data_IF_215194028808
#
_entry.id   IF_215194028808
#
_cell.length_a   1.000
_cell.length_b   1.000
_cell.length_c   1.000
_cell.angle_alpha   90.00
_cell.angle_beta   90.00
_cell.angle_gamma   90.00
#
_symmetry.space_group_name_H-M   'P 1'
#
loop_
_entity.id
_entity.type
_entity.pdbx_description
1 polymer ?
#
# COMPACT_ATOMS: atom_id res chain seq x y z
N UNK A 1 -4.36 -13.14 8.11
CA UNK A 1 -3.68 -12.70 6.93
C UNK A 1 -2.26 -12.85 7.11
N UNK A 2 -1.36 -13.36 5.85
CA UNK A 2 -0.03 -13.59 5.64
C UNK A 2 0.69 -12.47 5.01
N UNK A 3 1.53 -12.10 6.34
CA UNK A 3 2.63 -10.94 5.25
C UNK A 3 3.38 -11.03 3.86
N UNK A 4 3.56 -12.09 3.23
CA UNK A 4 3.91 -12.45 1.97
C UNK A 4 2.77 -12.15 0.89
N UNK A 5 1.24 -12.67 1.73
CA UNK A 5 0.29 -11.78 0.72
C UNK A 5 -0.07 -10.76 0.55
N UNK A 6 0.15 -9.86 1.56
CA UNK A 6 -0.03 -8.68 1.70
C UNK A 6 1.43 -7.60 1.05
N UNK A 7 2.27 -8.04 0.93
CA UNK A 7 3.07 -7.71 0.45
C UNK A 7 3.07 -8.01 -1.41
N UNK A 8 2.70 -9.26 -1.25
CA UNK A 8 2.48 -9.79 -3.20
C UNK A 8 0.81 -8.87 -3.90
N UNK A 9 0.40 -8.36 -3.23
CA UNK A 9 -0.98 -7.74 -3.47
C UNK A 9 -0.23 -6.08 -3.54
N UNK A 10 0.51 -5.53 -2.59
CA UNK A 10 1.04 -3.90 -2.55
C UNK A 10 1.81 -3.76 -3.80
N UNK A 11 2.93 -4.99 -3.86
CA UNK A 11 3.92 -5.18 -5.01
C UNK A 11 3.23 -5.12 -6.87
N UNK A 12 2.03 -5.82 -6.15
CA UNK A 12 1.57 -6.41 -7.86
C UNK A 12 0.52 -5.01 -7.88
N UNK A 13 -0.25 -4.06 -7.05
CA UNK A 13 -0.45 -2.88 -7.69
C UNK A 13 0.38 -1.58 -7.68
N UNK A 14 1.04 -1.71 -7.29
CA UNK A 14 2.11 -0.48 -7.20
C UNK A 14 3.08 -1.16 -8.69
N UNK A 15 3.36 -2.27 -9.15
CA UNK A 15 3.70 -2.70 -10.52
C UNK A 15 2.34 -2.46 -11.34
N UNK A 16 1.59 -2.23 -11.26
CA UNK A 16 0.49 -2.10 -12.08
C UNK A 16 0.71 -0.86 -12.42
N UNK A 17 0.86 0.42 -11.51
CA UNK A 17 1.08 1.85 -11.45
C UNK A 17 2.55 2.16 -12.30
N UNK A 18 3.12 1.46 -12.11
CA UNK A 18 4.52 1.78 -12.80
C UNK A 18 5.15 0.78 -14.14
N UNK A 19 3.84 0.36 -14.38
CA UNK A 19 3.97 -0.22 -16.32
C UNK A 19 4.60 -1.55 -16.03
N UNK A 20 4.24 -2.92 -15.00
CA UNK A 20 4.62 -3.70 -14.78
C UNK A 20 6.11 -3.75 -13.90
N UNK A 21 6.81 -2.71 -13.65
CA UNK A 21 8.18 -2.80 -12.93
C UNK A 21 7.83 -3.01 -11.26
N UNK A 22 8.28 -4.41 -11.10
CA UNK A 22 8.14 -4.74 -10.16
C UNK A 22 9.24 -5.34 -9.29
N UNK A 23 10.72 -4.10 -9.49
CA UNK A 23 11.49 -4.28 -9.03
C UNK A 23 12.22 -3.29 -8.48
N UNK A 24 11.46 -2.26 -7.81
CA UNK A 24 11.30 -1.71 -6.51
C UNK A 24 11.79 -2.07 -5.04
N UNK A 25 12.71 -1.50 -4.46
CA UNK A 25 12.76 -2.06 -3.25
C UNK A 25 12.15 -1.31 -1.82
N UNK A 26 11.59 -2.33 -0.93
CA UNK A 26 10.50 -2.06 0.11
C UNK A 26 10.74 -1.18 0.61
N UNK A 27 11.87 -0.48 0.94
CA UNK A 27 12.09 0.69 1.59
C UNK A 27 12.27 1.99 0.70
N UNK A 28 11.70 1.80 -0.57
CA UNK A 28 11.43 3.08 -1.32
C UNK A 28 10.00 3.76 -0.26
N UNK A 29 10.20 5.22 -0.63
CA UNK A 29 8.67 5.36 -0.41
C UNK A 29 7.86 5.47 -1.55
N UNK A 30 6.54 5.70 -1.33
CA UNK A 30 5.46 5.94 -2.76
C UNK A 30 5.44 6.85 -3.68
N UNK A 31 6.22 8.19 -3.15
CA UNK A 31 6.20 8.85 -3.87
C UNK A 31 7.85 9.23 -4.33
N UNK A 32 8.75 8.01 -3.83
CA UNK A 32 9.75 7.97 -4.54
C UNK A 32 9.71 6.96 -5.71
N UNK A 33 8.52 6.25 -6.06
CA UNK A 33 7.98 5.64 -7.19
C UNK A 33 7.65 6.40 -8.15
N UNK A 34 7.41 7.48 -8.02
CA UNK A 34 6.52 8.23 -8.39
C UNK A 34 5.11 8.18 -8.70
N UNK A 35 4.43 7.54 -7.13
CA UNK A 35 3.17 7.37 -6.92
C UNK A 35 2.49 8.81 -6.59
N UNK A 36 1.79 9.93 -6.78
CA UNK A 36 1.18 10.58 -6.59
C UNK A 36 0.22 10.41 -5.34
N UNK A 37 -0.22 11.39 -4.73
CA UNK A 37 -1.59 11.13 -3.65
C UNK A 37 -2.54 10.76 -4.23
N UNK A 38 -2.98 10.74 -5.41
CA UNK A 38 -4.33 9.75 -5.88
C UNK A 38 -3.71 8.46 -6.28
N UNK A 39 -2.71 7.92 -6.66
CA UNK A 39 -2.29 6.75 -7.04
C UNK A 39 -1.89 5.96 -5.93
N UNK A 40 -1.31 6.93 -4.94
CA UNK A 40 -1.74 5.88 -2.93
C UNK A 40 -3.22 5.75 -2.34
N UNK A 41 -4.17 6.90 -3.00
CA UNK A 41 -5.40 6.99 -2.83
C UNK A 41 -5.86 5.74 -3.25
N UNK A 42 -5.91 5.76 -4.62
CA UNK A 42 -6.50 4.37 -5.23
C UNK A 42 -5.61 2.68 -4.63
N UNK A 43 -4.53 3.21 -4.37
CA UNK A 43 -3.72 1.88 -4.25
C UNK A 43 -4.48 1.10 -2.69
N UNK A 44 -4.54 2.26 -2.01
CA UNK A 44 -5.14 1.77 -0.68
C UNK A 44 -6.59 1.17 -0.67
N UNK A 45 -7.52 2.19 -1.55
CA UNK A 45 -8.86 1.85 -1.74
C UNK A 45 -8.91 0.19 -2.45
N UNK A 46 -8.17 0.03 -3.13
CA UNK A 46 -8.27 -1.64 -3.88
C UNK A 46 -7.42 -2.56 -2.92
N UNK A 47 -6.76 -1.74 -2.00
CA UNK A 47 -6.66 -3.49 -0.70
C UNK A 47 -7.22 -3.23 0.16
N UNK A 48 -8.08 -2.09 0.54
CA UNK A 48 -9.13 -2.40 1.28
C UNK A 48 -10.00 -3.49 0.90
N UNK A 49 -10.77 -3.10 -0.68
CA UNK A 49 -11.93 -3.70 -1.49
C UNK A 49 -11.30 -5.34 -1.66
N UNK A 50 -10.25 -5.55 -1.80
CA UNK A 50 -9.09 -7.03 -2.04
C UNK A 50 -9.19 -7.45 -0.46
N UNK A 51 -8.64 -6.66 0.80
CA UNK A 51 -9.10 -7.47 1.88
C UNK A 51 -10.27 -7.33 2.85
N UNK A 52 -11.57 -6.71 2.30
CA UNK A 52 -12.59 -6.49 2.72
C UNK A 52 -12.21 -5.24 3.89
N UNK A 53 -11.21 -4.45 4.18
CA UNK A 53 -10.96 -3.93 5.06
C UNK A 53 -11.83 -2.72 5.13
N UNK A 54 -12.55 -2.40 6.19
CA UNK A 54 -13.01 -0.91 6.53
C UNK A 54 -12.64 0.12 7.23
N UNK A 55 -11.30 -0.06 7.39
CA UNK A 55 -10.80 0.65 8.56
C UNK A 55 -9.63 1.84 7.93
N UNK A 56 -9.45 2.59 7.01
CA UNK A 56 -8.50 3.18 6.36
C UNK A 56 -8.91 4.55 6.52
N UNK A 57 -10.36 4.75 6.27
CA UNK A 57 -10.85 6.07 6.40
C UNK A 57 -10.15 7.51 6.93
N UNK A 58 -9.65 7.13 9.05
CA UNK A 58 -9.05 7.96 9.11
C UNK A 58 -7.59 7.89 9.18
N UNK A 59 -7.17 6.72 9.48
CA UNK A 59 -5.89 6.53 9.68
C UNK A 59 -5.16 6.59 8.54
N UNK A 60 -5.37 6.70 6.62
CA UNK A 60 -5.22 6.50 5.61
C UNK A 60 -4.91 8.00 5.02
N UNK A 61 -5.81 9.36 5.74
CA UNK A 61 -5.43 10.56 5.97
C UNK A 61 -3.92 10.59 6.06
N UNK A 62 -3.41 10.15 7.76
CA UNK A 62 -2.14 9.90 8.11
C UNK A 62 -0.88 9.05 7.71
N UNK A 63 -1.46 8.08 6.81
CA UNK A 63 -0.73 7.62 5.99
C UNK A 63 -0.40 8.39 4.75
N UNK A 64 -0.84 9.00 4.02
CA UNK A 64 -1.05 9.34 3.01
C UNK A 64 -0.25 10.92 3.36
N UNK A 65 -0.67 11.46 4.58
CA UNK A 65 0.64 12.70 4.92
C UNK A 65 2.08 11.97 5.40
N UNK A 66 1.97 11.13 5.54
CA UNK A 66 3.16 10.39 6.12
C UNK A 66 4.10 10.03 4.91
N UNK A 67 5.15 10.39 4.43
CA UNK A 67 5.72 9.40 2.87
C UNK A 67 5.97 8.24 3.07
N UNK A 68 4.83 7.30 3.52
CA UNK A 68 5.40 5.69 3.63
C UNK A 68 5.87 4.80 2.52
N UNK A 69 6.65 3.87 3.24
CA UNK A 69 7.71 3.02 2.57
C UNK A 69 6.81 2.01 2.37
N UNK A 70 6.93 0.84 1.19
CA UNK A 70 6.14 -0.02 0.67
C UNK A 70 6.37 -1.00 1.92
N UNK A 71 6.91 -0.92 2.97
CA UNK A 71 7.14 -1.99 4.11
C UNK A 71 6.45 -1.63 5.15
N UNK A 72 5.83 -0.05 5.38
CA UNK A 72 5.21 0.63 6.29
C UNK A 72 3.91 0.34 5.86
N UNK A 73 3.44 0.93 4.53
CA UNK A 73 2.17 -0.32 4.05
C UNK A 73 1.95 -1.33 4.15
N UNK A 74 2.37 -2.51 4.03
CA UNK A 74 2.43 -3.70 3.96
C UNK A 74 2.20 -4.07 6.00
N UNK A 75 2.90 -3.85 6.49
CA UNK A 75 2.80 -3.45 8.41
C UNK A 75 1.45 -2.94 9.05
N UNK A 76 1.50 -1.81 8.08
CA UNK A 76 -0.01 -1.25 8.24
C UNK A 76 -1.47 -1.85 8.15
N UNK A 77 -1.43 -2.35 6.88
CA UNK A 77 -2.68 -3.84 6.11
C UNK A 77 -2.60 -5.23 7.20
N UNK A 78 -1.19 -5.28 7.72
CA UNK A 78 -0.99 -6.44 8.73
C UNK A 78 -1.78 -5.92 9.90
N UNK A 79 -1.59 -4.82 10.48
CA UNK A 79 -1.75 -4.44 11.98
C UNK A 79 -3.67 -4.27 11.64
N UNK A 80 -4.24 -3.91 10.83
CA UNK A 80 -5.51 -3.54 11.02
C UNK A 80 -6.03 -5.76 10.59
N UNK A 81 -5.70 -6.05 9.62
CA UNK A 81 -5.95 -7.34 9.49
C UNK A 81 -5.83 -8.69 10.26
N UNK A 82 -4.95 -8.45 11.47
CA UNK A 82 -4.51 -9.34 12.39
C UNK A 82 -5.97 -8.43 13.87
N UNK A 83 -6.70 -7.49 13.60
CA UNK A 83 -7.48 -7.01 14.48
C UNK A 83 -8.87 -7.69 14.91
#
# INVERSE_FOLDING_TARGET
MNRAAVRDAVHRYIGRLLDGKNGFDDDMSLEQLGLDKQDIEELIFRLEDEFELSAFTREEDQLLKRAITVDDLCRFLLEISGR
#
